data_IF_947146017035
#
_entry.id   IF_947146017035
#
_cell.length_a   1.000
_cell.length_b   1.000
_cell.length_c   1.000
_cell.angle_alpha   90.00
_cell.angle_beta   90.00
_cell.angle_gamma   90.00
#
_symmetry.space_group_name_H-M   'P 1'
#
loop_
_entity.id
_entity.type
_entity.pdbx_description
1 polymer ?
#
# COMPACT_ATOMS: atom_id res chain seq x y z
N UNK A 1 7.73 21.00 -3.11
CA UNK A 1 8.40 20.87 -4.60
C UNK A 1 7.75 19.00 -4.01
N UNK A 2 7.16 18.86 -5.27
CA UNK A 2 6.76 17.29 -5.11
C UNK A 2 7.45 16.14 -5.43
N UNK A 3 8.48 16.26 -5.04
CA UNK A 3 9.55 15.27 -5.30
C UNK A 3 9.77 14.20 -4.16
N UNK A 4 9.28 12.64 -4.17
CA UNK A 4 9.52 12.11 -3.75
C UNK A 4 10.95 11.97 -2.59
N UNK A 5 10.45 12.05 -1.54
CA UNK A 5 11.61 11.43 -0.68
C UNK A 5 12.21 10.34 0.03
N UNK A 6 11.06 9.80 0.53
CA UNK A 6 10.67 8.91 1.63
C UNK A 6 9.49 7.99 0.96
N UNK A 7 9.44 6.65 0.79
CA UNK A 7 8.62 5.55 0.97
C UNK A 7 8.99 4.30 2.29
N UNK A 8 7.61 4.02 2.89
CA UNK A 8 8.20 3.09 3.92
C UNK A 8 6.65 2.41 3.85
N UNK A 9 7.08 1.04 3.55
CA UNK A 9 5.96 -0.26 3.61
C UNK A 9 6.41 -1.22 5.06
N UNK A 10 4.77 -1.51 5.37
CA UNK A 10 4.59 -2.22 6.51
C UNK A 10 3.45 -3.07 6.32
N UNK A 11 3.17 -4.60 7.02
CA UNK A 11 2.31 -5.46 6.92
C UNK A 11 1.44 -4.68 8.04
N UNK A 12 -0.02 -4.63 7.78
CA UNK A 12 -1.41 -5.01 8.14
C UNK A 12 -1.97 -5.92 8.00
N UNK A 13 -3.16 -5.73 9.10
CA UNK A 13 -4.30 -6.41 8.94
C UNK A 13 -5.53 -6.08 7.98
N UNK A 14 -6.18 -6.82 7.08
CA UNK A 14 -7.53 -6.47 6.71
C UNK A 14 -8.81 -6.51 7.24
N UNK A 15 -9.77 -6.05 7.37
CA UNK A 15 -11.24 -6.46 7.62
C UNK A 15 -11.48 -8.13 7.97
N UNK A 16 -10.53 -8.89 7.00
CA UNK A 16 -10.53 -10.40 7.27
C UNK A 16 -10.07 -11.38 8.06
N UNK A 17 -8.54 -10.09 8.52
CA UNK A 17 -7.98 -10.61 9.48
C UNK A 17 -6.70 -11.28 8.31
N UNK A 18 -6.53 -10.90 7.15
CA UNK A 18 -5.56 -11.40 6.52
C UNK A 18 -4.21 -10.21 6.28
N UNK A 19 -3.32 -10.72 6.42
CA UNK A 19 -1.98 -9.73 6.49
C UNK A 19 -2.10 -9.22 4.07
N UNK A 20 -1.94 -7.88 4.82
CA UNK A 20 -2.05 -6.85 3.71
C UNK A 20 -0.79 -5.56 3.38
N UNK A 21 -0.53 -5.00 2.63
CA UNK A 21 0.68 -3.93 2.79
C UNK A 21 -0.09 -2.36 2.70
N UNK A 22 0.38 -1.76 3.90
CA UNK A 22 0.01 0.06 3.89
C UNK A 22 1.55 0.66 3.57
N UNK A 23 1.73 1.87 3.13
CA UNK A 23 2.42 2.52 2.52
C UNK A 23 2.70 4.15 2.64
N UNK A 24 3.67 4.37 3.62
CA UNK A 24 3.70 6.09 3.36
C UNK A 24 4.60 6.46 2.59
N UNK A 25 4.28 7.70 2.01
CA UNK A 25 5.17 8.64 1.44
C UNK A 25 5.30 9.85 1.59
N UNK A 26 6.48 10.11 1.30
CA UNK A 26 7.05 11.63 2.28
C UNK A 26 7.51 12.33 0.99
N UNK A 27 6.94 13.45 0.38
CA UNK A 27 7.45 14.49 -0.40
C UNK A 27 8.42 15.50 0.18
N UNK A 28 9.47 16.25 -0.27
CA UNK A 28 10.13 17.12 -0.29
C UNK A 28 9.51 18.23 0.50
N UNK A 29 8.55 18.84 0.48
CA UNK A 29 8.00 19.91 0.82
C UNK A 29 7.23 19.42 2.55
N UNK A 30 7.45 18.04 2.78
CA UNK A 30 6.95 17.58 4.14
C UNK A 30 5.88 16.94 3.73
N UNK A 31 5.08 16.73 2.51
CA UNK A 31 3.48 16.63 2.27
C UNK A 31 3.83 14.83 2.47
N UNK A 32 3.13 14.43 3.41
CA UNK A 32 2.75 12.69 3.87
C UNK A 32 1.38 12.23 2.94
N UNK A 33 1.81 11.39 2.48
CA UNK A 33 0.39 10.29 2.00
C UNK A 33 0.33 8.74 2.15
N UNK A 34 -0.72 8.59 2.77
CA UNK A 34 -0.65 7.16 3.32
C UNK A 34 -1.70 6.19 2.33
N UNK A 35 -1.61 5.03 1.88
CA UNK A 35 -2.75 4.27 1.65
C UNK A 35 -2.24 2.37 1.94
N UNK A 36 -3.47 2.11 2.09
CA UNK A 36 -3.70 0.75 2.25
C UNK A 36 -4.17 0.14 0.65
N UNK A 37 -3.21 -1.30 0.61
CA UNK A 37 -4.14 -2.22 -0.36
C UNK A 37 -5.27 -2.83 0.16
N UNK A 38 -6.92 -2.91 -0.87
CA UNK A 38 -7.24 -3.79 -0.34
C UNK A 38 -7.09 -5.01 -0.51
N UNK A 39 -7.16 -6.42 -0.08
CA UNK A 39 -6.76 -7.95 -0.20
C UNK A 39 -7.72 -8.31 -1.34
N UNK A 40 -7.25 -8.86 -2.31
CA UNK A 40 -8.15 -10.25 -3.28
C UNK A 40 -9.34 -11.43 -2.27
N UNK A 41 -9.78 -11.00 -2.88
CA UNK A 41 -10.99 -12.77 -2.73
C UNK A 41 -11.07 -13.43 -4.23
N UNK A 42 -10.72 -12.81 -5.43
CA UNK A 42 -10.99 -12.95 -6.80
C UNK A 42 -9.95 -14.21 -7.00
N UNK A 43 -10.01 -14.77 -7.99
CA UNK A 43 -8.78 -15.70 -8.26
C UNK A 43 -8.71 -15.64 -10.12
N UNK A 44 -9.20 -14.79 -10.61
CA UNK A 44 -9.00 -14.47 -11.49
C UNK A 44 -8.16 -14.91 -12.76
N UNK A 45 -8.23 -15.23 -13.81
CA UNK A 45 -6.92 -15.65 -14.41
C UNK A 45 -6.13 -14.67 -14.91
N UNK A 46 -6.57 -13.52 -15.06
CA UNK A 46 -6.21 -11.91 -15.64
C UNK A 46 -5.95 -10.87 -14.54
N UNK A 47 -6.11 -11.21 -13.48
CA UNK A 47 -5.95 -10.23 -12.19
C UNK A 47 -4.48 -10.03 -12.11
N UNK A 48 -3.99 -8.94 -12.09
CA UNK A 48 -2.72 -8.44 -11.56
C UNK A 48 -2.86 -9.75 -9.62
N UNK A 49 -1.57 -10.21 -9.70
CA UNK A 49 -1.04 -11.21 -8.82
C UNK A 49 -0.42 -10.12 -7.41
N UNK A 50 -1.36 -10.45 -6.45
CA UNK A 50 -0.71 -10.02 -4.91
C UNK A 50 0.48 -10.52 -4.68
N UNK A 51 1.50 -9.76 -3.88
CA UNK A 51 2.64 -10.38 -3.97
C UNK A 51 3.08 -10.83 -1.95
#
# INVERSE_FOLDING_TARGET
MTAIIDIVGREILDSRGNPTVEVDVVLEDGSMGRAAVPSGASTGAHEAVEL
#
